data_IF_518750799691
#
_entry.id   IF_518750799691
#
_cell.length_a   1.000
_cell.length_b   1.000
_cell.length_c   1.000
_cell.angle_alpha   90.00
_cell.angle_beta   90.00
_cell.angle_gamma   90.00
#
_symmetry.space_group_name_H-M   'P 1'
#
loop_
_entity.id
_entity.type
_entity.pdbx_description
1 polymer ?
#
# COMPACT_ATOMS: atom_id res chain seq x y z
N UNK A 1 2.51 17.05 4.27
CA UNK A 1 3.52 18.01 4.59
C UNK A 1 5.10 16.27 4.64
N UNK A 2 5.81 17.32 4.40
CA UNK A 2 7.31 16.32 4.34
C UNK A 2 7.81 16.24 5.88
N UNK A 3 7.61 14.65 6.39
CA UNK A 3 7.72 14.50 7.58
C UNK A 3 9.59 14.13 7.62
N UNK A 4 10.55 14.33 8.73
CA UNK A 4 11.28 14.01 9.00
C UNK A 4 11.65 12.28 9.39
N UNK A 5 12.64 11.34 9.17
CA UNK A 5 12.50 10.33 9.48
C UNK A 5 12.38 10.31 10.81
N UNK A 6 12.93 10.73 11.56
CA UNK A 6 12.20 10.62 13.53
C UNK A 6 10.87 10.70 13.94
N UNK A 7 10.36 11.54 12.61
CA UNK A 7 9.39 11.80 12.90
C UNK A 7 8.15 10.55 12.44
N UNK A 8 8.61 9.96 11.51
CA UNK A 8 8.10 8.74 10.43
C UNK A 8 8.07 7.54 11.74
N UNK A 9 9.38 7.64 12.39
CA UNK A 9 10.24 6.51 13.33
C UNK A 9 8.82 6.44 14.68
N UNK A 10 8.96 8.04 15.53
CA UNK A 10 7.61 8.32 16.46
C UNK A 10 6.40 8.03 16.10
N UNK A 11 5.65 8.03 15.23
CA UNK A 11 4.63 7.53 14.37
C UNK A 11 3.90 6.35 14.00
N UNK A 12 5.27 5.92 14.31
CA UNK A 12 4.81 4.33 13.61
C UNK A 12 4.95 3.54 14.87
N UNK A 13 5.62 3.91 15.95
CA UNK A 13 5.82 3.63 17.24
C UNK A 13 4.78 3.82 18.19
N UNK A 14 3.70 5.27 18.20
CA UNK A 14 2.48 5.06 18.67
C UNK A 14 1.75 4.37 17.63
N UNK A 15 1.62 4.24 16.74
CA UNK A 15 0.48 3.75 15.27
C UNK A 15 0.24 2.05 16.04
N UNK A 16 1.55 1.38 16.08
CA UNK A 16 1.46 0.23 16.65
C UNK A 16 1.29 -0.21 18.09
N UNK A 17 1.40 1.30 19.16
CA UNK A 17 0.89 0.57 20.13
C UNK A 17 -0.49 1.36 20.27
N UNK A 18 -1.45 1.71 19.61
CA UNK A 18 -2.81 2.34 19.24
C UNK A 18 -2.66 3.50 20.03
N UNK A 19 -1.57 4.38 20.05
CA UNK A 19 -1.57 5.56 20.66
C UNK A 19 -1.48 6.76 20.00
N UNK A 20 -1.71 6.16 18.77
CA UNK A 20 -1.65 7.68 17.80
C UNK A 20 -2.82 8.92 17.68
N UNK A 21 -3.98 8.62 17.57
CA UNK A 21 -4.43 9.63 18.34
C UNK A 21 -5.08 10.26 19.10
N UNK A 22 -4.09 9.80 20.74
CA UNK A 22 -4.13 10.05 22.01
C UNK A 22 -3.23 11.47 21.09
N UNK A 23 -1.64 10.89 20.80
CA UNK A 23 -0.83 11.78 20.31
C UNK A 23 -1.20 12.89 19.41
N UNK A 24 -2.15 12.66 17.90
CA UNK A 24 -1.96 13.76 17.28
C UNK A 24 -3.43 13.96 16.73
N UNK A 25 -4.01 15.48 17.14
CA UNK A 25 -5.14 15.50 16.93
C UNK A 25 -5.23 16.79 15.76
N UNK A 26 -5.57 16.89 14.71
CA UNK A 26 -5.36 18.07 13.39
C UNK A 26 -7.16 19.00 14.01
N UNK A 27 -6.61 20.11 14.17
CA UNK A 27 -7.85 21.02 14.33
C UNK A 27 -8.65 21.27 12.72
N UNK A 28 -9.82 21.87 12.36
CA UNK A 28 -10.59 22.53 11.56
C UNK A 28 -9.52 23.42 11.12
N UNK A 29 -9.51 22.82 9.39
CA UNK A 29 -8.37 23.50 8.63
C UNK A 29 -6.63 23.65 9.03
N UNK A 30 -6.63 22.40 9.64
CA UNK A 30 -5.32 22.29 9.57
C UNK A 30 -4.35 22.34 8.23
N UNK A 31 -3.00 22.84 8.52
CA UNK A 31 -2.38 23.42 7.53
C UNK A 31 -3.08 24.31 5.55
N UNK A 32 -4.38 24.46 5.92
CA UNK A 32 -4.53 25.73 4.79
C UNK A 32 -5.43 24.66 4.46
N UNK A 33 -5.59 22.94 4.49
CA UNK A 33 -6.46 21.84 3.44
C UNK A 33 -8.24 22.35 3.24
N UNK A 34 -8.87 22.70 4.38
CA UNK A 34 -9.83 23.32 4.23
C UNK A 34 -10.65 22.08 4.45
N UNK A 35 -10.25 21.25 5.60
CA UNK A 35 -10.98 19.99 6.45
C UNK A 35 -11.32 20.38 7.32
N UNK A 36 -12.23 19.50 7.72
CA UNK A 36 -12.88 19.33 9.08
C UNK A 36 -11.54 18.80 10.19
N UNK A 37 -11.87 18.97 11.84
CA UNK A 37 -11.00 18.48 12.54
C UNK A 37 -10.94 17.20 12.43
N UNK A 38 -10.09 16.25 12.89
CA UNK A 38 -9.74 14.60 12.73
C UNK A 38 -8.90 14.50 13.25
N UNK A 39 -8.61 13.02 13.97
CA UNK A 39 -7.07 12.16 14.16
C UNK A 39 -7.12 11.02 13.26
N UNK A 40 -6.35 10.81 13.18
CA UNK A 40 -5.35 9.64 12.05
C UNK A 40 -5.68 8.65 12.02
N UNK A 41 -6.04 8.18 13.35
CA UNK A 41 -7.00 7.08 13.19
C UNK A 41 -8.00 6.66 13.16
N UNK A 42 -8.86 7.88 13.40
CA UNK A 42 -10.31 7.90 13.21
C UNK A 42 -11.21 7.60 11.82
N UNK A 43 -10.36 7.39 10.95
CA UNK A 43 -10.96 7.27 9.49
C UNK A 43 -10.48 5.43 9.39
N UNK A 44 -9.49 4.95 10.15
CA UNK A 44 -9.40 3.40 9.90
C UNK A 44 -9.26 2.39 11.26
N UNK A 45 -10.17 1.61 11.59
CA UNK A 45 -10.79 0.84 12.14
C UNK A 45 -9.44 -0.58 12.04
N UNK A 46 -8.51 -0.04 12.54
CA UNK A 46 -7.22 -2.19 12.64
C UNK A 46 -8.15 -2.90 13.07
N UNK A 47 -8.15 -3.77 11.81
CA UNK A 47 -8.70 -5.08 12.62
C UNK A 47 -7.55 -5.93 12.87
N UNK A 48 -7.65 -6.64 13.61
CA UNK A 48 -7.00 -7.59 14.83
C UNK A 48 -6.21 -8.70 14.16
N UNK A 49 -4.92 -8.78 14.03
CA UNK A 49 -4.55 -9.84 13.22
C UNK A 49 -4.56 -11.11 13.66
N UNK A 50 -4.46 -11.75 12.31
CA UNK A 50 -5.15 -13.29 12.95
C UNK A 50 -3.73 -14.10 13.45
N UNK A 51 -4.70 -14.94 14.43
CA UNK A 51 -3.14 -15.16 15.31
C UNK A 51 -2.50 -14.03 16.94
N UNK A 52 -3.05 -13.04 16.80
CA UNK A 52 -3.34 -12.43 17.37
C UNK A 52 -1.54 -11.30 16.91
N UNK A 53 -1.37 -10.89 18.44
CA UNK A 53 0.10 -9.64 18.35
C UNK A 53 -0.29 -7.95 17.71
N UNK A 54 0.54 -7.70 17.10
CA UNK A 54 0.71 -6.18 16.40
C UNK A 54 1.94 -6.28 15.62
N UNK A 55 1.68 -5.63 14.35
CA UNK A 55 2.75 -5.35 13.22
C UNK A 55 3.59 -5.02 14.25
N UNK A 56 4.98 -5.50 13.37
CA UNK A 56 6.45 -4.83 14.26
C UNK A 56 6.92 -3.68 13.77
N UNK A 57 7.15 -2.75 14.50
CA UNK A 57 7.81 -1.58 13.97
C UNK A 57 8.90 -1.79 12.53
N UNK A 58 9.74 -2.74 12.93
CA UNK A 58 10.94 -2.83 11.69
C UNK A 58 9.83 -3.14 10.35
N UNK A 59 8.95 -3.86 10.62
CA UNK A 59 8.02 -4.70 9.35
C UNK A 59 7.40 -2.99 8.77
N UNK A 60 6.29 -2.51 9.66
CA UNK A 60 6.28 -1.26 9.13
C UNK A 60 7.26 0.31 8.31
N UNK A 61 8.55 0.42 9.05
CA UNK A 61 9.99 0.93 8.81
C UNK A 61 10.13 0.59 7.78
N UNK A 62 10.70 -1.14 7.54
CA UNK A 62 10.58 -1.38 6.35
C UNK A 62 9.67 -1.10 5.07
N UNK A 63 8.46 -1.06 5.42
CA UNK A 63 7.34 -0.45 4.34
C UNK A 63 7.71 0.75 3.89
N UNK A 64 7.56 1.75 4.99
CA UNK A 64 7.90 2.93 4.59
C UNK A 64 9.30 3.84 3.90
N UNK A 65 10.08 2.70 4.17
CA UNK A 65 11.64 3.03 3.30
C UNK A 65 11.83 2.20 2.23
N UNK A 66 10.95 1.28 1.85
CA UNK A 66 11.07 0.54 0.41
C UNK A 66 10.21 1.35 -0.78
N UNK A 67 8.76 1.76 0.52
CA UNK A 67 8.38 2.40 -0.68
C UNK A 67 8.07 3.84 -1.28
N UNK A 68 8.96 4.33 -0.28
CA UNK A 68 8.69 5.92 -0.61
C UNK A 68 10.28 6.54 0.21
N UNK A 69 11.27 6.09 0.60
CA UNK A 69 12.76 6.62 1.68
C UNK A 69 11.94 7.05 2.73
N UNK A 70 10.99 6.52 3.31
CA UNK A 70 10.29 7.62 4.27
C UNK A 70 9.55 9.08 3.95
N UNK A 71 9.19 9.23 2.12
CA UNK A 71 8.70 10.47 1.82
C UNK A 71 7.41 10.25 1.72
N UNK A 72 6.62 11.94 2.29
CA UNK A 72 5.32 11.86 1.84
C UNK A 72 4.97 12.19 0.54
N UNK A 73 6.22 13.00 0.10
CA UNK A 73 5.82 14.01 -1.24
C UNK A 73 7.52 14.04 -2.29
N UNK A 74 7.78 14.11 -3.13
CA UNK A 74 8.98 14.09 -3.54
C UNK A 74 9.38 16.14 -2.99
N UNK A 75 10.77 15.88 -2.55
CA UNK A 75 11.01 17.48 -2.79
C UNK A 75 10.75 18.35 -3.82
N UNK A 76 10.08 18.07 -4.72
CA UNK A 76 10.12 19.07 -6.02
C UNK A 76 8.45 20.00 -5.80
N UNK A 77 7.73 19.11 -4.59
CA UNK A 77 6.09 19.11 -4.27
C UNK A 77 6.08 19.99 -3.31
N UNK A 78 5.24 21.54 -3.32
CA UNK A 78 4.88 21.86 -2.65
C UNK A 78 4.52 21.17 -1.29
N UNK A 79 3.84 21.77 -0.22
CA UNK A 79 3.06 20.96 0.70
C UNK A 79 1.73 21.09 0.46
N UNK A 80 0.80 19.68 0.55
CA UNK A 80 -0.39 20.40 0.09
C UNK A 80 -0.81 19.96 -1.21
N UNK A 81 0.11 19.30 -1.75
CA UNK A 81 0.25 18.78 -3.31
C UNK A 81 0.52 17.32 -3.09
N UNK A 82 -0.29 16.42 -3.82
CA UNK A 82 0.52 14.89 -4.01
C UNK A 82 1.70 14.70 -5.29
N UNK A 83 2.71 14.29 -4.71
CA UNK A 83 3.86 13.92 -5.82
C UNK A 83 4.78 13.17 -5.15
N UNK A 84 4.50 12.02 -5.19
CA UNK A 84 5.63 11.13 -5.33
C UNK A 84 5.33 9.67 -5.98
N UNK A 85 5.42 10.16 -7.27
CA UNK A 85 5.09 8.72 -8.59
C UNK A 85 6.56 7.84 -8.26
N UNK A 86 6.94 7.28 -6.92
CA UNK A 86 8.28 6.22 -6.97
C UNK A 86 7.67 5.35 -8.16
N UNK A 87 6.89 4.78 -7.79
CA UNK A 87 6.74 3.34 -8.58
C UNK A 87 4.75 3.31 -8.82
N UNK A 88 4.58 2.95 -10.24
CA UNK A 88 3.22 3.19 -10.76
C UNK A 88 3.04 3.49 -12.42
N UNK A 89 2.16 2.98 -13.03
CA UNK A 89 1.46 3.79 -14.56
C UNK A 89 0.54 4.80 -14.12
N UNK A 90 1.48 6.28 -13.77
CA UNK A 90 0.12 6.65 -13.03
C UNK A 90 -0.57 7.41 -13.85
N UNK A 91 -0.50 7.51 -15.10
CA UNK A 91 -1.84 7.70 -16.36
C UNK A 91 -2.30 6.71 -16.86
N UNK A 92 -1.84 4.86 -16.31
CA UNK A 92 -2.75 4.04 -16.89
C UNK A 92 -2.05 3.56 -18.16
N UNK A 93 -1.14 4.30 -18.88
CA UNK A 93 -0.59 4.21 -20.51
C UNK A 93 -0.15 2.56 -20.61
N UNK A 94 -0.43 1.98 -21.46
CA UNK A 94 -0.49 0.73 -21.77
C UNK A 94 0.17 0.63 -23.31
N UNK A 95 1.39 -0.08 -23.02
CA UNK A 95 2.49 -0.22 -24.38
C UNK A 95 1.64 -1.58 -25.12
N UNK A 96 1.68 -1.35 -26.21
CA UNK A 96 1.27 -2.73 -26.87
C UNK A 96 2.66 -3.22 -27.26
N UNK A 97 2.29 -4.19 -27.35
CA UNK A 97 3.80 -5.14 -27.64
C UNK A 97 4.39 -5.43 -29.34
N UNK A 98 3.99 -4.82 -29.83
CA UNK A 98 4.13 -4.22 -31.35
C UNK A 98 4.67 -3.02 -31.72
N UNK A 99 5.17 -2.15 -30.90
CA UNK A 99 5.37 -0.38 -30.72
C UNK A 99 4.34 0.50 -31.51
N UNK A 100 3.45 0.01 -31.54
CA UNK A 100 2.35 1.45 -31.43
C UNK A 100 1.52 1.73 -30.51
N UNK A 101 2.25 2.71 -29.85
CA UNK A 101 1.51 3.44 -29.16
C UNK A 101 0.41 4.53 -29.62
N UNK A 102 -1.12 4.71 -30.08
CA UNK A 102 -2.06 5.02 -30.30
C UNK A 102 -2.03 6.39 -29.85
N UNK A 103 -1.79 6.14 -28.69
CA UNK A 103 -1.72 8.24 -27.90
C UNK A 103 -0.61 8.06 -26.78
N UNK A 104 0.89 8.39 -26.61
CA UNK A 104 1.08 8.22 -25.37
C UNK A 104 0.70 9.24 -24.12
N UNK A 105 0.14 9.83 -24.42
CA UNK A 105 -0.05 11.03 -23.42
C UNK A 105 -2.02 10.84 -23.11
N UNK A 106 -2.09 10.23 -23.72
CA UNK A 106 -3.72 9.50 -23.45
C UNK A 106 -3.97 9.34 -21.81
N UNK A 107 -4.33 9.66 -21.23
CA UNK A 107 -4.47 8.92 -19.95
C UNK A 107 -6.09 7.97 -19.77
N UNK A 108 -5.09 6.87 -18.90
CA UNK A 108 -6.48 5.94 -19.21
C UNK A 108 -6.68 5.76 -17.86
N UNK A 109 -7.90 6.81 -16.95
CA UNK A 109 -7.57 6.49 -15.89
C UNK A 109 -8.62 5.34 -15.05
N UNK A 110 -9.29 4.01 -15.99
CA UNK A 110 -9.72 3.01 -15.38
C UNK A 110 -8.28 2.12 -15.30
N UNK A 111 -7.05 2.39 -15.27
CA UNK A 111 -5.86 1.49 -15.72
C UNK A 111 -4.56 2.56 -14.62
N UNK A 112 -5.04 4.22 -14.26
CA UNK A 112 -3.95 4.80 -13.80
C UNK A 112 -3.92 4.28 -12.45
N UNK A 113 -2.84 3.98 -11.60
CA UNK A 113 -2.38 3.84 -10.28
C UNK A 113 -1.00 4.89 -9.70
N UNK A 114 -1.45 5.60 -8.63
CA UNK A 114 -0.67 6.50 -7.94
C UNK A 114 -0.84 6.31 -6.71
N UNK A 115 0.15 5.78 -6.54
CA UNK A 115 0.95 5.26 -5.04
C UNK A 115 0.81 6.90 -4.49
N UNK A 116 0.10 7.39 -3.57
CA UNK A 116 -0.33 8.25 -2.50
C UNK A 116 0.91 8.37 -1.11
N UNK A 117 1.68 9.13 -0.98
CA UNK A 117 2.59 9.24 0.58
C UNK A 117 3.47 8.33 0.89
N UNK A 118 3.69 8.35 2.02
CA UNK A 118 4.63 7.39 2.64
C UNK A 118 4.73 6.13 2.63
N UNK A 119 3.84 5.38 2.30
CA UNK A 119 3.20 3.99 2.18
C UNK A 119 2.69 3.69 0.97
N UNK A 120 2.57 4.62 -0.10
CA UNK A 120 2.40 4.53 -1.56
C UNK A 120 0.89 3.73 -1.74
N UNK A 121 0.20 4.50 -0.42
CA UNK A 121 -1.21 3.33 -0.96
C UNK A 121 -1.91 3.89 -2.23
N UNK A 122 -2.62 2.84 -2.60
CA UNK A 122 -3.31 3.03 -4.00
C UNK A 122 -4.56 2.30 -3.71
N UNK A 123 -4.48 1.18 -3.10
CA UNK A 123 -5.94 0.71 -2.88
C UNK A 123 -7.16 1.83 -2.25
N UNK A 124 -8.31 1.71 -3.39
CA UNK A 124 -9.35 2.88 -3.16
C UNK A 124 -9.43 4.09 -2.74
N UNK A 125 -8.20 4.49 -4.01
CA UNK A 125 -7.74 6.06 -3.47
C UNK A 125 -8.26 6.46 -5.33
N UNK A 126 -8.86 5.58 -5.73
CA UNK A 126 -9.12 6.38 -7.32
C UNK A 126 -10.57 7.01 -7.29
N UNK A 127 -11.03 8.20 -8.15
CA UNK A 127 -12.22 8.83 -8.27
C UNK A 127 -13.67 8.00 -7.67
N UNK A 128 -14.24 8.19 -6.95
CA UNK A 128 -15.86 7.42 -7.21
C UNK A 128 -16.05 7.42 -8.40
N UNK A 129 -16.68 5.98 -8.58
CA UNK A 129 -17.47 6.08 -10.19
C UNK A 129 -16.50 5.08 -11.26
N UNK A 130 -14.71 5.57 -11.32
CA UNK A 130 -13.75 5.17 -11.46
C UNK A 130 -12.66 4.15 -10.69
N UNK A 131 -13.20 3.64 -9.91
CA UNK A 131 -12.59 2.48 -9.22
C UNK A 131 -12.60 1.13 -9.95
N UNK A 132 -11.10 0.81 -9.53
CA UNK A 132 -10.39 -0.68 -10.23
C UNK A 132 -11.66 -2.01 -10.29
N UNK A 133 -11.76 -2.48 -11.34
CA UNK A 133 -12.84 -3.73 -11.34
C UNK A 133 -11.78 -4.62 -10.27
N UNK A 134 -12.92 -4.92 -9.01
CA UNK A 134 -13.25 -6.04 -7.90
C UNK A 134 -12.58 -5.67 -6.74
N UNK A 135 -11.74 -4.22 -6.76
CA UNK A 135 -11.18 -3.01 -5.67
C UNK A 135 -12.32 -2.42 -4.47
N UNK A 136 -13.46 -2.97 -4.63
CA UNK A 136 -14.80 -2.33 -3.46
C UNK A 136 -14.83 -0.48 -4.09
N UNK A 137 -15.74 -0.54 -3.37
CA UNK A 137 -15.80 1.10 -3.57
C UNK A 137 -14.82 2.22 -2.82
N UNK A 138 -14.77 2.91 -4.02
CA UNK A 138 -13.39 4.07 -3.53
C UNK A 138 -13.59 4.79 -1.67
N UNK A 139 -12.76 5.24 -0.96
CA UNK A 139 -12.78 5.77 0.24
C UNK A 139 -13.83 7.17 0.05
N UNK A 140 -14.00 7.61 1.13
CA UNK A 140 -14.70 9.24 1.13
C UNK A 140 -14.02 10.33 0.69
N UNK A 141 -14.16 11.34 -0.36
CA UNK A 141 -13.32 12.23 -0.43
C UNK A 141 -12.27 12.89 0.54
N UNK A 142 -12.85 12.92 1.26
CA UNK A 142 -12.10 13.64 2.73
C UNK A 142 -11.51 12.92 3.47
N UNK A 143 -11.65 11.31 3.34
CA UNK A 143 -10.86 10.17 4.05
C UNK A 143 -9.16 10.04 2.67
N UNK A 144 -9.77 10.22 1.17
CA UNK A 144 -8.80 9.98 0.37
C UNK A 144 -7.91 11.32 0.45
N UNK A 145 -8.35 12.48 0.47
CA UNK A 145 -7.74 13.71 0.63
C UNK A 145 -7.02 13.62 2.08
N UNK A 146 -7.02 12.97 2.99
CA UNK A 146 -6.47 12.90 4.07
C UNK A 146 -5.27 12.29 3.86
N UNK A 147 -5.42 10.83 3.34
CA UNK A 147 -4.27 9.62 3.06
C UNK A 147 -3.41 10.69 2.06
N UNK A 148 -3.69 11.52 1.01
CA UNK A 148 -2.60 11.83 0.90
C UNK A 148 -2.16 13.03 1.30
N UNK A 149 -2.63 13.42 2.08
CA UNK A 149 -2.10 14.94 2.45
C UNK A 149 -1.43 15.19 3.82
N UNK A 150 -1.83 14.26 4.41
CA UNK A 150 -1.12 14.17 5.91
C UNK A 150 -0.38 12.63 5.99
N UNK A 151 0.67 12.30 6.24
CA UNK A 151 2.15 11.56 6.36
C UNK A 151 1.20 10.61 7.77
N UNK A 152 0.58 10.75 8.67
CA UNK A 152 0.22 10.14 9.83
C UNK A 152 -0.97 9.39 9.64
N UNK A 153 -1.97 10.19 9.09
CA UNK A 153 -3.15 9.24 7.69
C UNK A 153 -2.87 8.12 7.30
N UNK A 154 -1.75 8.91 6.83
CA UNK A 154 -1.00 7.84 5.17
C UNK A 154 -0.53 6.73 5.97
N UNK A 155 0.37 6.70 6.93
CA UNK A 155 0.56 5.56 7.65
C UNK A 155 -0.47 4.74 8.27
N UNK A 156 -1.31 5.02 9.28
CA UNK A 156 -2.45 4.40 9.55
C UNK A 156 -3.37 3.74 8.51
N UNK A 157 -3.29 3.95 7.51
CA UNK A 157 -4.05 3.51 5.92
C UNK A 157 -3.02 2.31 5.27
N UNK A 158 -1.79 2.41 5.24
CA UNK A 158 -0.89 1.28 5.35
C UNK A 158 -0.55 0.26 5.89
N UNK A 159 -0.55 0.68 7.53
CA UNK A 159 -0.60 -0.19 8.39
C UNK A 159 -1.73 -1.16 8.23
N UNK A 160 -3.37 -0.39 7.79
CA UNK A 160 -4.90 -1.23 8.02
C UNK A 160 -4.17 -2.16 6.48
N UNK A 161 -3.69 -1.72 5.50
CA UNK A 161 -3.67 -2.37 4.09
C UNK A 161 -2.33 -3.49 5.29
N UNK A 162 -1.77 -3.39 5.02
CA UNK A 162 -0.50 -4.74 5.51
C UNK A 162 -1.08 -5.50 6.76
N UNK A 163 -2.50 -5.28 7.41
CA UNK A 163 -2.81 -5.63 8.11
C UNK A 163 -3.88 -7.04 7.72
N UNK A 164 -4.26 -6.28 6.42
CA UNK A 164 -5.29 -7.28 5.89
C UNK A 164 -4.43 -8.12 4.72
N UNK A 165 -3.25 -7.80 4.35
CA UNK A 165 -2.51 -8.55 3.86
C UNK A 165 -2.12 -10.00 4.30
N UNK A 166 -2.20 -9.86 5.73
CA UNK A 166 -1.51 -10.49 6.92
C UNK A 166 -2.53 -11.43 6.94
N UNK A 167 -4.10 -10.78 7.46
CA UNK A 167 -4.87 -11.89 7.76
C UNK A 167 -5.58 -12.63 6.29
N UNK A 168 -5.49 -12.20 4.87
CA UNK A 168 -5.83 -12.44 4.17
C UNK A 168 -4.84 -13.71 3.64
N UNK A 169 -3.80 -13.83 4.08
CA UNK A 169 -2.52 -14.70 3.60
C UNK A 169 -2.59 -15.92 4.14
N UNK A 170 -2.59 -15.71 5.56
CA UNK A 170 -2.62 -16.00 6.61
C UNK A 170 -4.11 -17.38 6.65
N UNK A 171 -5.45 -16.59 6.65
CA UNK A 171 -6.30 -17.33 6.24
C UNK A 171 -6.63 -17.88 4.88
N UNK A 172 -5.46 -17.81 3.95
CA UNK A 172 -5.67 -18.93 2.99
C UNK A 172 -4.29 -19.85 3.35
N UNK A 173 -4.11 -19.82 4.47
CA UNK A 173 -2.76 -21.16 4.78
C UNK A 173 -1.30 -20.31 4.29
N UNK A 174 -1.01 -19.39 3.62
CA UNK A 174 0.21 -18.81 3.24
C UNK A 174 1.14 -18.64 5.15
N UNK A 175 1.30 -19.23 5.37
CA UNK A 175 2.59 -19.35 6.97
C UNK A 175 4.03 -19.81 6.47
N UNK A 176 5.17 -18.77 7.11
CA UNK A 176 5.99 -18.64 6.98
C UNK A 176 6.21 -19.43 8.88
N UNK A 177 7.48 -20.35 9.37
CA UNK A 177 8.01 -20.76 10.26
C UNK A 177 6.70 -21.36 11.00
N UNK A 178 6.52 -21.17 12.02
CA UNK A 178 5.33 -20.57 13.42
C UNK A 178 4.37 -19.70 12.90
N UNK A 179 4.65 -18.98 11.97
CA UNK A 179 3.50 -17.39 11.88
C UNK A 179 3.01 -16.96 13.36
N UNK A 180 4.36 -16.76 14.33
CA UNK A 180 4.07 -15.38 14.92
C UNK A 180 4.30 -14.50 14.64
N UNK A 181 3.11 -13.50 15.14
CA UNK A 181 3.75 -11.96 14.44
C UNK A 181 4.56 -10.95 14.92
N UNK A 182 5.16 -11.31 16.20
CA UNK A 182 6.21 -10.73 17.04
C UNK A 182 7.58 -11.03 15.60
N UNK A 183 7.62 -11.94 14.85
CA UNK A 183 9.08 -12.19 13.97
C UNK A 183 9.22 -11.57 12.58
N UNK A 184 9.47 -10.81 12.47
CA UNK A 184 9.51 -10.09 11.18
C UNK A 184 9.90 -10.83 9.64
N UNK A 185 10.43 -12.17 10.02
CA UNK A 185 10.82 -13.00 9.04
C UNK A 185 9.02 -13.68 8.34
N UNK A 186 8.23 -14.00 9.74
CA UNK A 186 7.07 -14.41 9.48
C UNK A 186 6.12 -13.35 8.18
N UNK A 187 6.21 -12.39 8.24
CA UNK A 187 5.96 -11.51 7.43
C UNK A 187 5.94 -11.23 6.05
N UNK A 188 7.12 -12.18 5.65
CA UNK A 188 7.05 -12.50 4.09
C UNK A 188 6.24 -12.53 3.11
N UNK A 189 4.90 -12.95 3.34
CA UNK A 189 3.46 -13.16 2.15
C UNK A 189 3.14 -12.07 2.45
N UNK A 190 2.66 -11.48 3.30
CA UNK A 190 1.78 -9.50 3.93
C UNK A 190 2.87 -9.49 3.07
N UNK A 191 3.97 -9.08 3.14
CA UNK A 191 5.23 -8.26 2.57
C UNK A 191 4.71 -8.14 1.10
N UNK A 192 5.45 -8.91 0.10
CA UNK A 192 4.89 -9.62 -0.82
C UNK A 192 3.52 -9.55 -1.42
N UNK A 193 2.54 -9.77 -0.75
CA UNK A 193 0.86 -9.49 -1.11
C UNK A 193 0.59 -7.89 -0.92
N UNK A 194 2.00 -7.21 -0.26
CA UNK A 194 1.25 -5.72 -0.44
C UNK A 194 1.99 -4.67 -1.18
N UNK A 195 2.83 -5.78 -2.08
CA UNK A 195 3.70 -5.18 -3.24
C UNK A 195 3.16 -5.71 -4.44
N UNK A 196 2.68 -7.02 -4.47
CA UNK A 196 1.84 -7.56 -5.87
C UNK A 196 0.63 -7.61 -5.91
N UNK A 197 -0.03 -7.57 -4.94
CA UNK A 197 -1.77 -7.93 -4.74
C UNK A 197 -1.34 -9.67 -4.28
N UNK A 198 -2.42 -9.74 -3.81
CA UNK A 198 -2.80 -11.26 -3.50
C UNK A 198 -4.42 -11.90 -4.22
N UNK A 199 -3.78 -13.14 -4.39
CA UNK A 199 -5.20 -13.86 -5.37
C UNK A 199 -5.38 -15.10 -4.19
N UNK A 200 -7.15 -14.65 -4.46
CA UNK A 200 -7.44 -15.74 -3.26
C UNK A 200 -7.70 -17.33 -4.19
N UNK A 201 -7.80 -18.69 -3.61
CA UNK A 201 -7.39 -19.65 -4.28
C UNK A 201 -8.75 -19.98 -5.28
N UNK A 202 -9.99 -19.34 -4.76
CA UNK A 202 -11.08 -19.30 -5.90
C UNK A 202 -10.45 -19.03 -7.26
N UNK A 203 -9.48 -17.96 -7.56
CA UNK A 203 -9.29 -17.27 -8.83
C UNK A 203 -7.77 -18.52 -9.51
N UNK A 204 -7.75 -19.78 -8.38
CA UNK A 204 -6.93 -20.51 -8.89
C UNK A 204 -7.11 -20.77 -10.38
N UNK A 205 -8.42 -21.38 -10.80
CA UNK A 205 -8.97 -21.17 -12.37
C UNK A 205 -8.52 -20.26 -13.55
N UNK A 206 -7.95 -19.15 -12.74
CA UNK A 206 -7.12 -18.08 -14.00
C UNK A 206 -5.55 -17.80 -13.77
N UNK A 207 -5.62 -18.82 -13.48
CA UNK A 207 -4.03 -19.20 -13.71
C UNK A 207 -3.13 -17.95 -12.77
N UNK A 208 -4.06 -17.85 -11.12
CA UNK A 208 -3.30 -16.69 -9.63
C UNK A 208 -4.12 -17.13 -8.94
N UNK A 209 -3.05 -17.03 -7.99
CA UNK A 209 -2.95 -17.89 -6.68
C UNK A 209 -1.82 -17.46 -6.00
N UNK A 210 -2.13 -16.92 -4.52
CA UNK A 210 -1.08 -16.96 -3.63
C UNK A 210 -0.70 -15.71 -3.69
N UNK A 211 0.27 -14.91 -3.91
CA UNK A 211 1.24 -13.53 -3.51
C UNK A 211 2.36 -13.44 -5.34
N UNK A 212 1.41 -12.82 -6.06
CA UNK A 212 2.12 -12.38 -7.81
C UNK A 212 2.00 -13.54 -8.11
N UNK A 213 2.61 -13.38 -9.53
CA UNK A 213 2.81 -14.96 -10.30
C UNK A 213 3.44 -15.97 -10.17
N UNK A 214 2.56 -16.80 -9.38
CA UNK A 214 3.56 -18.72 -9.10
C UNK A 214 4.33 -18.68 -7.84
N UNK A 215 3.83 -18.08 -6.40
CA UNK A 215 3.96 -17.91 -5.47
C UNK A 215 3.45 -18.86 -4.58
N UNK A 216 2.25 -19.39 -4.63
CA UNK A 216 1.60 -20.08 -4.22
C UNK A 216 1.87 -21.73 -4.27
N UNK A 217 1.86 -22.05 -3.16
CA UNK A 217 2.08 -23.12 -2.63
C UNK A 217 1.03 -24.42 -3.31
N UNK A 218 1.12 -24.45 -4.43
CA UNK A 218 0.58 -25.64 -5.08
C UNK A 218 0.38 -27.26 -4.81
N UNK A 219 -0.22 -28.06 -3.94
CA UNK A 219 0.24 -29.57 -3.42
C UNK A 219 0.06 -30.22 -5.37
N UNK A 220 1.62 -30.54 -5.37
CA UNK A 220 1.85 -31.35 -6.44
C UNK A 220 2.29 -31.01 -7.96
N UNK A 221 2.24 -29.52 -8.16
CA UNK A 221 2.61 -28.87 -9.25
C UNK A 221 3.96 -28.14 -9.10
N UNK A 222 5.21 -28.53 -10.52
CA UNK A 222 6.43 -27.50 -10.00
C UNK A 222 5.97 -26.39 -10.77
N UNK A 223 5.83 -24.98 -9.20
CA UNK A 223 5.92 -23.79 -10.03
C UNK A 223 6.70 -23.06 -11.04
N UNK A 224 5.87 -22.60 -12.22
CA UNK A 224 6.31 -22.06 -12.97
C UNK A 224 5.29 -21.60 -14.78
N UNK A 225 4.71 -20.06 -14.94
CA UNK A 225 3.84 -20.26 -15.46
C UNK A 225 2.73 -19.16 -15.75
N UNK A 226 3.51 -17.98 -15.51
CA UNK A 226 3.33 -16.50 -16.20
C UNK A 226 4.77 -15.79 -16.42
N UNK A 227 4.87 -15.25 -17.33
CA UNK A 227 6.18 -14.19 -17.14
C UNK A 227 6.19 -12.79 -16.46
N UNK A 228 7.07 -13.04 -15.57
CA UNK A 228 7.94 -12.55 -14.56
C UNK A 228 7.98 -11.02 -15.54
N UNK A 229 6.74 -9.85 -15.14
CA UNK A 229 7.65 -8.19 -15.06
C UNK A 229 9.18 -8.50 -14.67
N UNK A 230 10.19 -7.99 -15.84
CA UNK A 230 11.33 -7.94 -15.52
C UNK A 230 11.49 -7.20 -14.30
N UNK A 231 11.88 -6.95 -12.96
CA UNK A 231 12.62 -6.26 -12.00
C UNK A 231 13.64 -5.36 -12.87
N UNK A 232 13.29 -4.22 -12.74
CA UNK A 232 14.54 -3.40 -13.54
C UNK A 232 16.23 -3.87 -12.71
N UNK A 233 16.51 -4.59 -12.87
CA UNK A 233 18.07 -4.62 -12.58
C UNK A 233 18.95 -3.49 -12.25
N UNK A 234 18.57 -2.22 -11.91
CA UNK A 234 19.68 -1.40 -11.69
C UNK A 234 21.47 -1.92 -12.31
N UNK A 235 21.28 -1.83 -13.47
CA UNK A 235 22.83 -2.02 -13.68
C UNK A 235 23.58 -0.44 -13.63
N UNK A 236 24.49 -1.01 -12.42
CA UNK A 236 25.55 -0.05 -12.15
C UNK A 236 26.16 0.68 -12.87
N UNK A 237 26.62 2.14 -12.75
CA UNK A 237 26.88 2.77 -13.90
C UNK A 237 28.16 2.16 -14.66
#
# INVERSE_FOLDING_TARGET
MQPKPRQVEWAVDQLIQDNLDNAIHRPANWKNLGMPAYSPGDYFTQSGLVGGGHVPAQVMLGVTMQESNMWQASRMVVPGVTGNPLIGNFYGISYASNDQQPDPWAINWGKADCGYGITQATDRMRLSGKEKPGEGSSLRYDVQRAVALDYTVNLAYGHQILTDKWNDTRLAGLTINNGDAARPENWFFALWAYNSGFHPQSEASKARWGVGCGLGQQPGQPGMGCRAQPVPVLKPP
#
